data_IF_225911166460
#
_entry.id   IF_225911166460
#
_cell.length_a   1.000
_cell.length_b   1.000
_cell.length_c   1.000
_cell.angle_alpha   90.00
_cell.angle_beta   90.00
_cell.angle_gamma   90.00
#
_symmetry.space_group_name_H-M   'P 1'
#
loop_
_entity.id
_entity.type
_entity.pdbx_description
1 polymer ?
#
# COMPACT_ATOMS: atom_id res chain seq x y z
N UNK A 1 -1.34 -10.13 12.97
CA UNK A 1 -2.58 -9.56 13.08
C UNK A 1 -3.21 -10.29 11.97
N UNK A 2 -4.44 -10.71 11.88
CA UNK A 2 -5.17 -12.06 11.18
C UNK A 2 -5.61 -11.15 9.92
N UNK A 3 -5.23 -11.62 8.87
CA UNK A 3 -5.68 -11.06 7.40
C UNK A 3 -7.34 -10.96 7.51
N UNK A 4 -8.18 -11.76 8.65
CA UNK A 4 -9.30 -11.39 8.97
C UNK A 4 -10.03 -10.06 9.31
N UNK A 5 -8.44 -9.04 9.95
CA UNK A 5 -9.32 -7.81 10.52
C UNK A 5 -9.20 -7.03 9.23
N UNK A 6 -8.48 -7.05 8.47
CA UNK A 6 -8.77 -6.07 7.40
C UNK A 6 -9.79 -6.52 6.16
N UNK A 7 -10.26 -7.52 6.16
CA UNK A 7 -11.07 -8.30 5.32
C UNK A 7 -12.35 -8.29 6.36
N UNK A 8 -12.39 -7.82 7.35
CA UNK A 8 -13.62 -8.17 8.35
C UNK A 8 -15.13 -7.85 7.75
N UNK A 9 -14.97 -5.93 7.08
CA UNK A 9 -16.53 -6.11 6.31
C UNK A 9 -16.42 -6.59 5.27
N UNK A 10 -15.49 -6.76 4.32
CA UNK A 10 -15.23 -7.81 3.09
C UNK A 10 -16.25 -9.12 3.16
N UNK A 11 -15.89 -9.57 4.28
CA UNK A 11 -16.51 -11.01 4.28
C UNK A 11 -17.16 -11.40 4.40
N UNK A 12 -18.43 -10.55 4.66
CA UNK A 12 -19.64 -10.68 4.49
C UNK A 12 -20.29 -11.08 3.04
N UNK A 13 -20.17 -10.14 1.92
CA UNK A 13 -19.95 -10.13 0.68
C UNK A 13 -19.28 -10.69 0.15
N UNK A 14 -18.06 -11.30 0.51
CA UNK A 14 -17.15 -12.36 0.14
C UNK A 14 -17.46 -13.91 1.04
N UNK A 15 -18.10 -13.78 1.67
CA UNK A 15 -18.97 -15.72 2.03
C UNK A 15 -19.39 -16.34 1.19
N UNK A 16 -20.22 -15.27 0.41
CA UNK A 16 -20.55 -16.07 -0.47
C UNK A 16 -20.13 -16.59 -1.67
N UNK A 17 -19.08 -16.11 -1.52
CA UNK A 17 -17.94 -16.61 -2.61
C UNK A 17 -16.93 -17.33 -2.00
N UNK A 18 -16.85 -18.21 -1.78
CA UNK A 18 -15.45 -18.93 -0.42
C UNK A 18 -14.56 -19.65 -1.11
N UNK A 19 -14.41 -20.04 -2.39
CA UNK A 19 -13.27 -19.82 -3.49
C UNK A 19 -12.61 -18.37 -3.41
N UNK A 20 -13.14 -17.46 -4.30
CA UNK A 20 -12.69 -15.70 -4.02
C UNK A 20 -12.00 -15.67 -2.48
N UNK A 21 -12.82 -15.67 -1.47
CA UNK A 21 -12.40 -15.75 -0.12
C UNK A 21 -11.26 -16.07 -0.17
N UNK A 22 -11.08 -17.31 -0.14
CA UNK A 22 -9.70 -18.17 0.18
C UNK A 22 -8.50 -17.74 -0.58
N UNK A 23 -8.87 -17.73 -1.87
CA UNK A 23 -7.74 -16.93 -2.91
C UNK A 23 -7.35 -15.55 -2.45
N UNK A 24 -8.19 -14.69 -1.92
CA UNK A 24 -7.79 -13.61 -1.52
C UNK A 24 -6.66 -13.46 -0.30
N UNK A 25 -7.15 -14.21 0.60
CA UNK A 25 -6.66 -14.92 1.66
C UNK A 25 -4.94 -15.24 1.45
N UNK A 26 -4.93 -16.33 0.57
CA UNK A 26 -4.09 -16.24 0.30
C UNK A 26 -2.95 -15.49 -0.25
N UNK A 27 -3.48 -14.53 -1.42
CA UNK A 27 -2.89 -13.51 -1.73
C UNK A 27 -2.23 -12.40 -1.06
N UNK A 28 -3.48 -12.14 -0.02
CA UNK A 28 -2.63 -11.25 1.19
C UNK A 28 -1.57 -11.71 2.02
N UNK A 29 -1.87 -12.86 2.43
CA UNK A 29 -0.58 -13.98 3.11
C UNK A 29 0.78 -14.05 2.28
N UNK A 30 0.53 -13.95 1.41
CA UNK A 30 1.82 -13.90 0.39
C UNK A 30 2.52 -13.15 -0.11
N UNK A 31 1.62 -12.04 -0.03
CA UNK A 31 1.76 -10.62 -0.41
C UNK A 31 2.64 -9.72 0.92
N UNK A 32 2.44 -10.11 1.79
CA UNK A 32 2.38 -9.45 3.34
C UNK A 32 3.56 -10.20 4.16
N UNK A 33 3.88 -11.04 3.48
CA UNK A 33 5.63 -12.05 4.25
C UNK A 33 6.62 -10.90 4.91
N UNK A 34 6.49 -9.90 3.81
CA UNK A 34 7.99 -8.52 4.14
C UNK A 34 6.86 -7.44 5.50
N UNK A 35 7.05 -7.57 6.40
CA UNK A 35 6.92 -6.36 7.08
C UNK A 35 8.38 -5.82 7.06
N UNK A 36 8.04 -5.60 5.82
CA UNK A 36 9.36 -4.65 5.38
C UNK A 36 8.73 -3.04 5.71
N UNK A 37 9.91 -1.88 6.53
CA UNK A 37 9.08 -1.00 6.50
C UNK A 37 8.40 -0.37 5.39
N UNK A 38 8.86 -0.36 4.04
CA UNK A 38 7.98 0.08 2.99
C UNK A 38 6.78 -0.49 2.40
N UNK A 39 6.31 -1.75 3.01
CA UNK A 39 5.57 -2.22 2.96
C UNK A 39 4.39 -1.20 3.81
N UNK A 40 4.18 -0.50 4.39
CA UNK A 40 3.60 0.12 5.43
C UNK A 40 3.42 1.54 4.63
N UNK A 41 4.56 2.09 4.53
CA UNK A 41 4.51 3.32 3.53
C UNK A 41 3.75 2.99 1.95
N UNK A 42 3.69 2.20 1.18
CA UNK A 42 2.88 1.53 0.18
C UNK A 42 1.64 1.20 0.71
N UNK A 43 1.16 0.80 1.68
CA UNK A 43 -0.34 0.70 2.36
C UNK A 43 -0.77 1.99 2.90
N UNK A 44 -0.06 2.76 2.99
CA UNK A 44 -0.48 4.17 3.66
C UNK A 44 -1.05 5.32 2.64
N UNK A 45 0.25 5.58 1.25
CA UNK A 45 0.20 5.90 -0.03
C UNK A 45 -1.14 5.80 -0.83
N UNK A 46 -1.51 4.03 -0.85
CA UNK A 46 -2.17 4.11 -1.58
C UNK A 46 -3.50 4.28 -0.88
N UNK A 47 -3.86 4.42 0.19
CA UNK A 47 -4.86 4.46 1.03
C UNK A 47 -5.14 6.18 0.85
N UNK A 48 -4.14 7.06 1.35
CA UNK A 48 -4.10 8.46 0.89
C UNK A 48 -4.71 8.70 -0.14
N UNK A 49 -3.99 8.48 -1.52
CA UNK A 49 -4.01 8.71 -3.07
C UNK A 49 -5.25 8.32 -3.37
N UNK A 50 -5.94 7.16 -2.69
CA UNK A 50 -7.38 6.56 -2.86
C UNK A 50 -8.53 7.46 -2.10
N UNK A 51 -8.41 8.14 -1.30
CA UNK A 51 -9.06 8.37 -0.22
C UNK A 51 -9.87 7.16 0.66
N UNK A 52 -9.02 6.00 1.06
CA UNK A 52 -9.58 5.43 2.03
C UNK A 52 -9.23 5.16 3.12
N UNK A 53 -10.18 6.07 3.88
CA UNK A 53 -9.91 6.24 5.77
C UNK A 53 -9.54 5.57 6.53
N UNK A 54 -10.69 4.20 6.08
CA UNK A 54 -10.39 2.61 6.67
C UNK A 54 -9.01 2.25 6.74
N UNK A 55 -8.81 2.16 5.39
CA UNK A 55 -7.42 1.61 4.86
C UNK A 55 -6.70 2.52 5.89
N UNK A 56 -6.31 3.70 5.74
CA UNK A 56 -5.77 4.46 6.24
C UNK A 56 -5.14 4.35 7.70
N UNK A 57 -6.24 4.36 8.37
CA UNK A 57 -6.52 4.25 10.04
C UNK A 57 -6.20 2.72 9.98
N UNK A 58 -6.25 1.41 9.36
CA UNK A 58 -5.71 -0.05 9.69
C UNK A 58 -4.38 0.17 9.39
N UNK A 59 -3.82 0.89 9.25
CA UNK A 59 -2.65 0.70 8.47
C UNK A 59 -1.43 1.69 9.48
N UNK A 60 -2.46 2.43 10.11
CA UNK A 60 -1.78 3.03 11.28
C UNK A 60 -1.86 2.56 12.90
N UNK A 61 -2.68 1.62 12.93
CA UNK A 61 -2.76 0.80 13.92
C UNK A 61 -1.73 -0.32 13.93
N UNK A 62 -0.72 -0.54 13.22
CA UNK A 62 0.40 -1.72 12.64
C UNK A 62 1.34 -1.37 13.16
N UNK A 63 2.05 -0.41 13.47
CA UNK A 63 3.43 -0.45 13.91
C UNK A 63 3.63 1.19 14.43
N UNK A 64 4.55 1.82 15.80
CA UNK A 64 5.06 2.48 16.27
C UNK A 64 5.86 3.32 16.33
N UNK A 65 6.80 2.91 14.94
CA UNK A 65 8.15 3.60 14.22
C UNK A 65 7.24 4.40 13.23
N UNK A 66 6.07 4.23 12.66
CA UNK A 66 5.76 5.40 11.06
C UNK A 66 4.69 6.18 12.09
N UNK A 67 4.87 6.50 13.27
CA UNK A 67 4.10 7.66 13.85
C UNK A 67 4.37 9.03 13.46
N UNK A 68 6.18 9.06 13.00
CA UNK A 68 6.33 10.46 12.16
C UNK A 68 5.62 10.62 10.90
N UNK A 69 6.14 9.33 9.82
CA UNK A 69 5.54 9.67 8.48
C UNK A 69 3.97 9.24 8.52
N UNK A 70 3.07 9.13 9.50
CA UNK A 70 1.67 9.19 9.53
C UNK A 70 1.33 10.49 9.97
N UNK A 71 2.06 11.29 10.24
CA UNK A 71 1.73 12.63 10.60
C UNK A 71 1.74 13.47 9.38
N UNK A 72 3.08 12.83 8.26
CA UNK A 72 3.33 13.82 7.10
C UNK A 72 2.38 13.22 5.98
N UNK A 73 2.03 12.01 5.95
CA UNK A 73 1.33 11.41 4.93
C UNK A 73 -0.13 11.81 5.34
N UNK A 74 -0.57 12.44 6.07
CA UNK A 74 -1.92 13.31 6.24
C UNK A 74 -1.71 14.88 5.82
N UNK A 75 -0.39 15.27 5.19
CA UNK A 75 -0.26 16.46 4.46
C UNK A 75 -0.60 16.41 3.38
N UNK A 76 -0.42 17.71 2.58
CA UNK A 76 -0.40 18.00 1.12
C UNK A 76 0.75 17.13 0.16
N UNK A 77 0.77 16.80 -1.29
CA UNK A 77 1.71 16.19 -1.94
C UNK A 77 2.95 16.68 -2.11
N UNK A 78 2.77 18.00 -2.15
CA UNK A 78 4.21 19.15 -1.47
C UNK A 78 4.93 18.40 -0.49
N UNK A 79 4.06 18.61 0.79
CA UNK A 79 5.11 18.02 1.65
C UNK A 79 6.03 16.67 1.54
N UNK A 80 5.35 15.77 1.26
CA UNK A 80 5.64 14.30 1.21
C UNK A 80 6.86 14.06 0.44
N UNK A 81 6.39 15.03 -1.13
CA UNK A 81 7.62 14.95 -1.79
C UNK A 81 8.96 15.31 -1.80
N UNK A 82 8.93 16.98 -1.22
CA UNK A 82 9.44 17.88 -0.40
C UNK A 82 10.62 16.75 1.06
N UNK A 83 9.81 16.28 1.48
CA UNK A 83 10.21 14.87 2.47
C UNK A 83 10.79 14.03 1.62
N UNK A 84 10.40 13.16 0.77
CA UNK A 84 11.05 11.93 -0.13
C UNK A 84 12.51 12.60 -0.85
N UNK A 85 12.45 13.93 -1.20
CA UNK A 85 13.34 14.77 -1.41
C UNK A 85 14.55 15.00 -0.27
N UNK A 86 14.49 14.64 0.26
CA UNK A 86 15.90 14.39 1.75
C UNK A 86 15.91 13.16 2.20
N UNK A 87 15.24 12.26 1.73
CA UNK A 87 15.38 10.52 2.14
C UNK A 87 15.76 9.51 0.73
N UNK A 88 16.55 9.74 0.16
CA UNK A 88 16.91 9.31 -1.27
C UNK A 88 16.15 7.87 -1.71
N UNK A 89 16.41 7.43 -0.45
CA UNK A 89 15.96 5.54 -0.50
C UNK A 89 14.44 5.31 -0.78
N UNK A 90 13.47 6.41 0.22
CA UNK A 90 12.59 6.85 0.03
C UNK A 90 11.65 7.64 -1.00
N UNK A 91 12.57 8.02 -2.03
CA UNK A 91 12.01 8.56 -3.14
C UNK A 91 11.60 8.22 -4.00
N UNK A 92 12.24 7.25 -3.90
CA UNK A 92 12.24 6.06 -5.35
C UNK A 92 11.03 5.49 -5.18
N UNK A 93 10.87 5.11 -3.82
CA UNK A 93 9.58 4.04 -3.25
C UNK A 93 8.81 4.87 -3.46
N UNK A 94 8.05 6.21 -3.08
CA UNK A 94 7.30 7.19 -3.40
C UNK A 94 6.57 7.40 -4.17
N UNK A 95 7.33 7.38 -5.25
CA UNK A 95 7.63 8.28 -6.60
C UNK A 95 6.15 6.82 -7.06
N UNK A 96 7.49 5.42 -7.14
CA UNK A 96 6.64 4.34 -7.65
C UNK A 96 5.37 3.83 -7.46
N UNK A 97 5.08 4.31 -5.70
CA UNK A 97 3.55 3.81 -5.44
C UNK A 97 3.02 4.55 -6.02
N UNK A 98 3.24 6.21 -6.18
CA UNK A 98 2.44 7.15 -6.37
C UNK A 98 1.98 7.12 -7.93
N UNK A 99 3.07 6.50 -8.87
CA UNK A 99 2.57 6.42 -10.42
C UNK A 99 1.94 5.14 -10.43
N UNK A 100 1.74 3.99 -10.22
CA UNK A 100 1.36 3.24 -10.11
C UNK A 100 0.13 2.87 -9.33
N UNK A 101 -0.26 3.67 -8.09
CA UNK A 101 -1.24 4.27 -7.62
C UNK A 101 -2.31 4.85 -8.70
N UNK A 102 -1.65 6.09 -9.53
CA UNK A 102 -2.51 6.91 -9.91
C UNK A 102 -3.06 6.70 -11.52
N UNK A 103 -1.87 6.45 -11.82
CA UNK A 103 -1.37 6.17 -13.72
C UNK A 103 -0.36 4.93 -13.67
N UNK A 104 -1.06 3.90 -13.27
CA UNK A 104 -0.85 2.51 -13.55
C UNK A 104 -0.03 1.88 -14.79
N UNK A 105 -1.06 2.76 -15.87
CA UNK A 105 -0.89 2.54 -17.45
C UNK A 105 0.71 3.19 -17.44
N UNK A 106 0.94 4.23 -16.97
CA UNK A 106 2.44 5.24 -17.15
C UNK A 106 3.39 4.79 -16.32
N UNK A 107 3.35 3.39 -15.56
CA UNK A 107 4.79 3.32 -15.06
C UNK A 107 5.30 2.25 -16.11
N UNK A 108 6.95 2.42 -16.00
CA UNK A 108 7.76 2.20 -16.58
C UNK A 108 9.22 2.22 -15.92
N UNK A 109 10.01 1.51 -16.39
CA UNK A 109 11.65 1.56 -16.55
C UNK A 109 11.87 2.90 -15.63
N UNK A 110 11.76 3.91 -16.04
CA UNK A 110 11.90 5.46 -15.49
C UNK A 110 11.48 5.19 -13.40
N UNK A 111 10.40 4.57 -13.23
CA UNK A 111 9.83 4.36 -11.91
C UNK A 111 10.82 3.28 -11.30
N UNK A 112 11.39 2.26 -12.22
CA UNK A 112 11.35 0.99 -11.83
C UNK A 112 13.11 0.92 -11.51
N UNK A 113 13.71 1.49 -12.23
CA UNK A 113 15.21 1.49 -12.30
C UNK A 113 16.00 2.47 -10.92
N UNK A 114 15.17 3.27 -10.59
CA UNK A 114 15.70 4.53 -9.45
C UNK A 114 15.39 3.21 -7.92
N UNK A 115 14.66 2.12 -7.96
CA UNK A 115 14.00 1.23 -6.93
C UNK A 115 15.60 0.29 -6.77
N UNK A 116 16.19 -0.12 -7.73
CA UNK A 116 17.44 -1.18 -7.66
C UNK A 116 18.38 -0.36 -8.01
N UNK A 117 18.76 0.65 -7.58
CA UNK A 117 19.96 1.11 -7.63
C UNK A 117 20.12 1.57 -6.13
N UNK A 118 19.35 1.18 -4.86
CA UNK A 118 19.36 1.11 -3.15
C UNK A 118 19.53 0.12 -2.49
N UNK A 119 20.20 -0.88 -3.29
CA UNK A 119 20.55 -2.54 -2.69
C UNK A 119 19.23 -3.28 -2.08
N UNK A 120 18.14 -2.91 -2.88
CA UNK A 120 16.90 -3.89 -2.63
C UNK A 120 16.96 -5.29 -3.74
N UNK A 121 16.95 -6.16 -3.44
CA UNK A 121 16.70 -7.24 -4.39
C UNK A 121 15.54 -6.90 -5.09
N UNK A 122 15.39 -7.45 -6.91
CA UNK A 122 14.70 -7.10 -7.25
C UNK A 122 13.49 -8.25 -6.66
N UNK A 123 13.91 -9.20 -5.89
CA UNK A 123 12.63 -10.01 -5.32
C UNK A 123 11.39 -8.99 -4.43
N UNK A 124 12.10 -8.31 -3.90
CA UNK A 124 11.72 -7.18 -2.40
C UNK A 124 10.88 -5.82 -3.04
N UNK A 125 11.88 -5.74 -4.22
CA UNK A 125 11.01 -4.46 -4.77
C UNK A 125 9.95 -4.76 -5.95
N UNK A 126 9.86 -6.66 -6.49
CA UNK A 126 8.14 -6.70 -7.07
C UNK A 126 7.64 -7.32 -5.98
N UNK A 127 7.90 -7.21 -4.83
CA UNK A 127 6.81 -7.58 -3.92
C UNK A 127 6.01 -6.20 -3.36
N UNK A 128 6.98 -5.41 -2.91
CA UNK A 128 6.59 -3.94 -2.62
C UNK A 128 5.49 -3.48 -4.14
N UNK A 129 5.90 -3.32 -5.26
CA UNK A 129 5.31 -3.06 -6.22
C UNK A 129 3.48 -4.27 -6.36
N UNK A 130 3.53 -5.27 -5.89
CA UNK A 130 2.70 -6.16 -6.17
C UNK A 130 1.64 -5.72 -5.17
N UNK A 131 2.52 -5.72 -3.78
CA UNK A 131 2.08 -4.93 -2.51
C UNK A 131 0.87 -4.16 -3.18
N UNK A 132 1.48 -2.97 -3.34
CA UNK A 132 0.44 -1.42 -3.62
C UNK A 132 0.06 -1.48 -4.53
N UNK A 133 -0.25 -2.44 -5.27
CA UNK A 133 -1.28 -2.76 -6.17
C UNK A 133 -2.13 -3.61 -5.89
N UNK A 134 -2.40 -4.94 -4.59
CA UNK A 134 -2.82 -5.44 -4.06
C UNK A 134 -3.69 -4.60 -2.71
N UNK A 135 -2.78 -3.06 -2.06
CA UNK A 135 -3.72 -2.59 -1.49
C UNK A 135 -4.60 -1.20 -2.15
N UNK A 136 -3.87 -1.01 -3.55
CA UNK A 136 -4.63 -0.13 -4.59
C UNK A 136 -6.46 -0.69 -4.59
N UNK A 137 -6.24 -1.94 -5.30
CA UNK A 137 -7.41 -2.61 -5.52
C UNK A 137 -8.30 -2.84 -4.53
N UNK A 138 -8.04 -3.52 -2.95
CA UNK A 138 -8.39 -3.61 -1.61
C UNK A 138 -9.14 -1.83 -0.93
N UNK A 139 -8.43 -0.97 -1.32
CA UNK A 139 -8.60 0.85 -0.84
C UNK A 139 -10.00 0.87 -2.11
N UNK A 140 -10.25 0.64 -3.06
CA UNK A 140 -11.18 0.59 -4.17
C UNK A 140 -12.63 0.02 -3.79
N UNK A 141 -12.23 -1.27 -3.77
CA UNK A 141 -13.36 -2.54 -3.12
C UNK A 141 -14.15 -1.73 -2.13
N UNK A 142 -13.53 -1.28 -0.80
CA UNK A 142 -13.48 -0.67 0.37
C UNK A 142 -14.70 0.37 0.41
N UNK A 143 -14.46 1.22 -0.57
CA UNK A 143 -15.13 2.35 -1.11
C UNK A 143 -16.30 2.11 -1.64
N UNK A 144 -16.27 1.02 -2.57
CA UNK A 144 -17.11 0.69 -3.51
C UNK A 144 -18.46 -0.29 -2.86
N UNK A 145 -18.10 -0.73 -1.94
CA UNK A 145 -19.25 -1.71 -0.39
C UNK A 145 -19.46 -0.77 0.53
N UNK A 146 -19.27 0.74 0.40
CA UNK A 146 -19.35 1.92 1.42
C UNK A 146 -18.76 2.31 2.66
N UNK A 147 -16.89 1.61 2.33
CA UNK A 147 -16.43 1.67 3.96
C UNK A 147 -15.89 2.95 3.86
N UNK A 148 -15.90 3.95 4.33
CA UNK A 148 -15.47 5.20 4.51
C UNK A 148 -15.20 6.05 5.52
N UNK A 149 -15.25 5.23 6.76
CA UNK A 149 -14.54 5.16 7.79
C UNK A 149 -13.90 4.17 8.54
#
# INVERSE_FOLDING_TARGET
KSSTAELCQLAEPLSLHPISLSLLEKLLNSTRVNTQPDNQLAALLCARINGSPACFAICMDSSNEYKKISALLRKGENEINQWADRHSVERATVQAIQWLTRAPDRFSAAQFSPLLEHEKSSTQIINLLVWSGLCGWINRLKIALGETY
#
